data_IF_657973141017
#
_entry.id   IF_657973141017
#
_cell.length_a   1.000
_cell.length_b   1.000
_cell.length_c   1.000
_cell.angle_alpha   90.00
_cell.angle_beta   90.00
_cell.angle_gamma   90.00
#
_symmetry.space_group_name_H-M   'P 1'
#
loop_
_entity.id
_entity.type
_entity.pdbx_description
1 polymer ?
#
# COMPACT_ATOMS: atom_id res chain seq x y z
N UNK A 1 -17.70 -45.96 -33.84
CA UNK A 1 -16.34 -45.78 -33.06
C UNK A 1 -16.46 -44.19 -33.19
N UNK A 2 -16.69 -43.48 -32.01
CA UNK A 2 -17.16 -42.07 -31.94
C UNK A 2 -15.88 -41.11 -31.07
N UNK A 3 -15.08 -41.16 -32.08
CA UNK A 3 -13.48 -40.03 -31.44
C UNK A 3 -14.01 -38.84 -31.09
N UNK A 4 -14.97 -38.64 -30.48
CA UNK A 4 -15.37 -36.62 -30.29
C UNK A 4 -15.35 -36.12 -29.23
N UNK A 5 -15.50 -37.41 -28.06
CA UNK A 5 -15.66 -36.46 -26.68
C UNK A 5 -14.36 -36.29 -25.82
N UNK A 6 -13.02 -36.75 -26.51
CA UNK A 6 -11.47 -36.64 -25.46
C UNK A 6 -11.59 -35.12 -25.59
N UNK A 7 -11.36 -34.47 -25.84
CA UNK A 7 -11.07 -32.77 -26.36
C UNK A 7 -12.05 -31.88 -25.36
N UNK A 8 -12.90 -32.18 -24.86
CA UNK A 8 -13.94 -30.76 -24.26
C UNK A 8 -13.24 -30.55 -23.09
N UNK A 9 -13.02 -32.12 -22.22
CA UNK A 9 -12.72 -31.34 -20.48
C UNK A 9 -11.48 -30.71 -20.77
N UNK A 10 -10.60 -30.84 -21.81
CA UNK A 10 -9.22 -30.19 -21.81
C UNK A 10 -9.60 -28.76 -21.98
N UNK A 11 -10.27 -28.60 -22.72
CA UNK A 11 -10.43 -27.08 -23.41
C UNK A 11 -11.22 -26.39 -22.29
N UNK A 12 -12.46 -26.65 -21.39
CA UNK A 12 -12.83 -25.83 -20.34
C UNK A 12 -12.17 -26.13 -19.21
N UNK A 13 -11.22 -26.79 -19.19
CA UNK A 13 -10.11 -26.57 -17.77
C UNK A 13 -8.97 -25.32 -18.46
N UNK A 14 -8.89 -25.14 -19.80
CA UNK A 14 -7.43 -24.30 -20.24
C UNK A 14 -8.59 -22.74 -20.34
N UNK A 15 -10.09 -23.06 -20.45
CA UNK A 15 -10.31 -21.42 -20.81
C UNK A 15 -10.82 -21.27 -18.55
N UNK A 16 -11.23 -22.02 -17.99
CA UNK A 16 -11.11 -21.75 -16.52
C UNK A 16 -9.77 -21.03 -16.00
N UNK A 17 -8.44 -21.55 -16.51
CA UNK A 17 -7.36 -21.17 -15.90
C UNK A 17 -6.99 -19.69 -16.41
N UNK A 18 -7.20 -19.62 -17.67
CA UNK A 18 -7.27 -18.37 -18.11
C UNK A 18 -8.30 -17.01 -17.57
N UNK A 19 -9.35 -17.27 -16.90
CA UNK A 19 -9.84 -16.02 -17.00
C UNK A 19 -9.83 -16.11 -15.30
N UNK A 20 -9.09 -17.08 -14.29
CA UNK A 20 -8.82 -17.02 -13.14
C UNK A 20 -7.44 -16.19 -12.87
N UNK A 21 -7.12 -15.92 -13.92
CA UNK A 21 -5.35 -15.18 -14.49
C UNK A 21 -5.69 -13.83 -14.60
N UNK A 22 -6.71 -13.93 -15.46
CA UNK A 22 -6.91 -12.57 -16.17
C UNK A 22 -7.85 -11.65 -14.99
N UNK A 23 -8.47 -12.25 -14.24
CA UNK A 23 -9.01 -11.30 -13.03
C UNK A 23 -8.49 -11.10 -12.39
N UNK A 24 -6.86 -11.84 -12.08
CA UNK A 24 -6.66 -10.93 -10.84
C UNK A 24 -5.43 -10.12 -11.59
N UNK A 25 -5.22 -9.69 -12.41
CA UNK A 25 -4.50 -8.32 -13.18
C UNK A 25 -5.01 -7.17 -13.43
N UNK A 26 -6.42 -7.00 -11.95
CA UNK A 26 -6.35 -5.70 -12.10
C UNK A 26 -5.36 -5.15 -11.05
N UNK A 27 -4.59 -4.18 -12.10
CA UNK A 27 -4.07 -3.03 -12.23
C UNK A 27 -3.20 -2.52 -11.24
N UNK A 28 -2.51 -3.62 -10.54
CA UNK A 28 -1.14 -2.83 -9.82
C UNK A 28 -0.90 -1.55 -11.13
N UNK A 29 -1.54 -0.44 -10.83
CA UNK A 29 -1.10 0.57 -10.85
C UNK A 29 -0.01 1.37 -10.52
N UNK A 30 1.49 0.70 -10.83
CA UNK A 30 2.44 1.35 -10.40
C UNK A 30 2.16 3.05 -10.43
N UNK A 31 1.67 3.13 -8.75
CA UNK A 31 2.03 4.65 -8.30
C UNK A 31 3.28 5.11 -8.70
N UNK A 32 3.71 6.11 -9.85
CA UNK A 32 4.61 6.80 -10.38
C UNK A 32 5.76 7.58 -9.22
N UNK A 33 5.11 7.89 -8.04
CA UNK A 33 5.86 8.48 -7.30
C UNK A 33 5.63 8.12 -5.78
N UNK A 34 5.63 6.86 -5.73
CA UNK A 34 5.52 6.13 -4.12
C UNK A 34 6.93 5.56 -4.01
N UNK A 35 7.52 5.63 -2.87
CA UNK A 35 8.95 5.54 -2.21
C UNK A 35 8.79 4.80 -0.74
N UNK A 36 10.05 3.63 -0.74
CA UNK A 36 9.99 3.11 0.53
C UNK A 36 11.04 3.97 1.90
N UNK A 37 10.01 4.15 2.93
CA UNK A 37 11.10 4.97 3.77
C UNK A 37 11.22 3.89 5.09
N UNK A 38 12.56 4.07 5.70
CA UNK A 38 12.72 3.43 7.05
C UNK A 38 12.01 4.45 7.78
N UNK A 39 11.07 3.59 8.85
CA UNK A 39 10.92 3.88 10.41
C UNK A 39 11.02 3.34 11.24
N UNK A 40 11.06 3.48 12.40
CA UNK A 40 11.45 2.77 13.87
C UNK A 40 10.12 1.73 14.12
N UNK A 41 8.69 2.35 13.12
CA UNK A 41 7.52 1.41 13.59
C UNK A 41 7.11 0.26 12.78
N UNK A 42 8.67 -0.17 11.79
CA UNK A 42 8.68 -1.23 11.08
C UNK A 42 8.84 -2.60 12.11
N UNK A 43 7.98 -3.55 11.94
CA UNK A 43 8.20 -4.42 13.03
C UNK A 43 7.12 -4.00 14.16
N UNK A 44 6.38 -3.62 14.29
CA UNK A 44 6.45 -2.79 15.33
C UNK A 44 4.82 -3.26 15.78
N UNK A 45 4.11 -3.28 16.33
CA UNK A 45 2.32 -3.50 16.36
C UNK A 45 1.53 -2.03 16.02
N UNK A 46 1.07 -2.54 15.55
CA UNK A 46 -0.28 -1.38 14.46
C UNK A 46 -1.43 -0.72 15.66
N UNK A 47 -1.64 -1.30 16.74
CA UNK A 47 -2.41 -1.17 17.75
C UNK A 47 -1.68 0.10 18.64
N UNK A 48 -0.69 0.07 19.04
CA UNK A 48 0.48 0.89 19.44
C UNK A 48 0.27 1.85 18.76
N UNK A 49 0.54 2.03 17.49
CA UNK A 49 0.94 2.88 16.33
C UNK A 49 -0.51 3.80 15.94
N UNK A 50 -1.36 2.99 16.37
CA UNK A 50 -2.72 4.20 16.53
C UNK A 50 -3.05 4.60 17.45
N UNK A 51 -2.58 4.45 18.66
CA UNK A 51 -2.32 5.18 19.48
C UNK A 51 -1.98 6.60 19.98
N UNK A 52 -0.39 6.29 19.12
CA UNK A 52 0.07 7.62 18.55
C UNK A 52 -0.27 9.00 17.27
N UNK A 53 -0.82 7.73 16.30
CA UNK A 53 -1.17 7.96 15.17
C UNK A 53 -2.78 7.54 14.72
N UNK A 54 -3.51 8.46 15.40
CA UNK A 54 -4.87 7.57 15.32
C UNK A 54 -5.73 8.68 14.08
N UNK A 55 -7.06 8.17 13.10
CA UNK A 55 -7.49 7.71 12.43
C UNK A 55 -6.88 8.10 10.71
N UNK A 56 -6.73 6.91 10.58
CA UNK A 56 -6.24 7.19 8.92
C UNK A 56 -7.03 7.40 7.81
N UNK A 57 -6.89 8.38 7.23
CA UNK A 57 -7.76 9.00 6.01
C UNK A 57 -7.98 7.63 5.61
N UNK A 58 -7.67 6.65 4.98
CA UNK A 58 -8.48 5.16 4.38
C UNK A 58 -7.83 4.45 4.84
N UNK A 59 -8.27 3.12 4.96
CA UNK A 59 -7.92 1.88 5.29
C UNK A 59 -8.66 0.65 4.31
N UNK A 60 -7.36 0.41 3.20
CA UNK A 60 -8.02 -0.37 1.97
C UNK A 60 -7.35 -2.03 2.65
N UNK A 61 -8.17 -3.28 2.61
CA UNK A 61 -7.96 -4.47 2.43
C UNK A 61 -6.98 -4.92 1.27
N UNK A 62 -5.54 -5.61 1.54
CA UNK A 62 -5.07 -5.67 0.09
C UNK A 62 -4.80 -7.95 -0.13
N UNK A 63 -5.72 -8.04 0.57
CA UNK A 63 -5.54 -9.71 0.58
C UNK A 63 -4.91 -10.24 1.87
N UNK A 64 -5.80 -11.30 2.10
CA UNK A 64 -5.73 -12.23 3.70
C UNK A 64 -5.26 -11.41 4.90
N UNK A 65 -6.30 -10.67 5.10
CA UNK A 65 -6.46 -9.64 6.23
C UNK A 65 -5.08 -8.98 6.53
N UNK A 66 -4.51 -8.64 5.32
CA UNK A 66 -3.54 -7.37 5.37
C UNK A 66 -4.03 -5.95 5.27
N UNK A 67 -3.87 -5.04 5.65
CA UNK A 67 -4.27 -4.02 5.14
C UNK A 67 -3.35 -2.97 4.30
N UNK A 68 -3.99 -1.67 4.05
CA UNK A 68 -3.00 -0.68 3.73
C UNK A 68 -3.82 0.65 4.02
N UNK A 69 -3.22 1.06 5.45
CA UNK A 69 -3.49 2.31 6.08
C UNK A 69 -2.50 3.72 4.94
N UNK A 70 -3.87 4.56 5.10
CA UNK A 70 -3.07 5.82 4.15
C UNK A 70 -3.58 7.19 5.26
N UNK A 71 -2.04 7.94 5.67
CA UNK A 71 -2.22 8.80 6.55
C UNK A 71 -1.82 9.80 6.21
N UNK A 72 -2.14 11.10 5.96
CA UNK A 72 -1.85 12.52 5.66
C UNK A 72 -1.27 13.13 6.22
N UNK A 73 -0.05 13.69 5.97
CA UNK A 73 0.80 14.72 6.77
C UNK A 73 1.02 16.56 6.26
N UNK A 74 0.40 17.11 6.56
CA UNK A 74 1.30 18.67 6.09
C UNK A 74 2.99 17.89 6.10
N UNK A 75 3.95 18.77 5.82
CA UNK A 75 5.23 19.30 5.70
C UNK A 75 5.64 19.95 6.72
N UNK A 76 4.98 20.52 7.07
CA UNK A 76 4.97 21.72 8.66
C UNK A 76 4.53 20.79 9.82
N UNK A 77 4.11 19.58 9.52
CA UNK A 77 3.58 18.65 10.59
C UNK A 77 4.28 18.43 11.77
N UNK A 78 4.20 18.57 12.76
CA UNK A 78 5.16 17.58 14.01
C UNK A 78 5.18 16.44 14.59
N UNK A 79 4.26 15.84 13.57
CA UNK A 79 4.13 14.60 13.60
C UNK A 79 4.83 13.48 13.44
N UNK A 80 5.50 12.80 14.94
CA UNK A 80 6.41 11.64 14.68
C UNK A 80 6.95 11.48 13.70
N UNK A 81 6.01 10.67 12.84
CA UNK A 81 6.04 10.18 11.57
C UNK A 81 6.47 10.73 10.42
N UNK A 82 6.00 12.33 10.55
CA UNK A 82 6.65 13.10 9.15
C UNK A 82 7.98 13.75 9.73
N UNK A 83 8.06 13.80 10.53
CA UNK A 83 9.79 13.87 11.10
C UNK A 83 10.82 13.11 11.17
N UNK A 84 9.61 11.74 11.27
CA UNK A 84 10.84 10.26 10.88
C UNK A 84 10.98 10.67 9.26
N UNK A 85 10.35 11.00 8.67
CA UNK A 85 10.15 10.74 7.13
C UNK A 85 11.16 11.99 6.44
N UNK A 86 10.94 13.31 6.98
CA UNK A 86 11.99 14.30 6.83
C UNK A 86 13.38 14.15 6.77
N UNK A 87 13.44 13.79 8.09
CA UNK A 87 14.93 13.04 8.84
C UNK A 87 15.46 11.83 7.93
N UNK A 88 14.43 11.08 7.55
CA UNK A 88 15.18 9.88 6.26
C UNK A 88 15.32 10.64 4.74
N UNK A 89 14.60 11.13 4.58
CA UNK A 89 15.33 12.19 2.77
C UNK A 89 16.36 12.98 2.92
N UNK A 90 16.68 12.86 4.34
CA UNK A 90 17.92 14.80 4.48
C UNK A 90 16.90 15.98 3.79
N UNK A 91 16.13 16.34 3.33
CA UNK A 91 15.29 16.97 2.84
C UNK A 91 15.15 18.40 3.63
N UNK A 92 15.56 19.27 3.80
CA UNK A 92 15.70 20.75 4.38
C UNK A 92 14.71 21.30 4.01
N UNK A 93 14.52 21.62 2.18
CA UNK A 93 13.65 22.40 1.52
C UNK A 93 12.26 21.64 1.56
N UNK A 94 10.91 22.08 2.95
CA UNK A 94 9.59 21.82 3.07
C UNK A 94 9.12 22.90 2.50
N UNK A 95 8.98 22.91 0.84
CA UNK A 95 7.84 23.88 0.03
C UNK A 95 6.50 23.82 0.94
N UNK A 96 6.19 25.04 0.66
CA UNK A 96 5.64 25.53 2.05
C UNK A 96 3.64 25.10 2.14
N UNK A 97 3.72 24.19 0.66
CA UNK A 97 2.30 23.72 0.30
C UNK A 97 2.79 22.14 -0.04
N UNK A 98 3.21 21.67 0.34
CA UNK A 98 3.55 20.09 -0.15
C UNK A 98 3.31 19.08 1.18
N UNK A 99 2.08 18.17 0.93
CA UNK A 99 1.67 17.23 2.04
C UNK A 99 2.37 15.24 1.34
N UNK A 100 2.78 14.90 2.97
CA UNK A 100 3.23 13.47 2.44
C UNK A 100 1.65 12.61 2.64
N UNK A 101 1.41 11.53 1.45
CA UNK A 101 0.59 10.79 1.65
C UNK A 101 1.90 9.34 2.55
N UNK A 102 0.75 8.92 3.66
CA UNK A 102 2.13 8.07 4.42
C UNK A 102 1.35 6.89 4.43
N UNK A 103 2.33 5.78 3.43
CA UNK A 103 0.66 4.18 3.41
C UNK A 103 1.82 3.18 4.03
N UNK A 104 1.02 2.77 5.69
CA UNK A 104 1.14 1.69 6.60
C UNK A 104 0.40 0.66 6.09
N UNK A 105 1.73 -0.51 6.21
CA UNK A 105 1.40 -1.80 5.12
C UNK A 105 1.38 -2.72 6.58
N UNK A 106 -0.01 -3.42 6.91
CA UNK A 106 0.03 -4.20 7.88
C UNK A 106 -0.22 -5.53 7.37
N UNK A 107 -0.24 -6.60 8.58
CA UNK A 107 -0.18 -8.07 7.74
C UNK A 107 -1.57 -8.48 8.64
N UNK A 108 -1.88 -9.54 8.80
CA UNK A 108 -3.47 -10.46 9.59
C UNK A 108 -2.82 -10.52 11.02
N UNK A 109 -1.17 -10.25 10.80
CA UNK A 109 -1.34 -10.30 12.68
C UNK A 109 -1.20 -9.34 13.22
N UNK A 110 -1.47 -8.06 12.55
CA UNK A 110 -1.60 -6.47 13.43
C UNK A 110 -0.23 -6.04 13.43
N UNK A 111 1.22 -6.44 12.71
CA UNK A 111 2.13 -5.72 12.67
C UNK A 111 2.74 -4.93 10.78
N UNK A 112 3.23 -4.58 11.78
CA UNK A 112 3.47 -3.26 10.21
C UNK A 112 4.89 -3.66 9.91
N UNK A 113 4.93 -4.43 8.43
CA UNK A 113 5.78 -4.72 7.45
C UNK A 113 6.54 -4.15 7.07
N UNK A 114 5.80 -2.83 6.34
CA UNK A 114 6.27 -1.77 4.93
C UNK A 114 5.54 -0.43 5.42
N UNK A 115 6.46 0.32 5.26
CA UNK A 115 5.77 1.73 5.13
C UNK A 115 6.55 2.67 3.55
N UNK A 116 5.55 3.32 3.05
CA UNK A 116 5.81 3.81 1.64
C UNK A 116 5.50 5.25 2.20
N UNK A 117 5.83 6.29 1.28
CA UNK A 117 5.03 7.70 1.14
C UNK A 117 5.20 7.87 -0.08
N UNK A 118 4.53 9.30 -0.45
CA UNK A 118 3.90 9.51 -1.36
C UNK A 118 4.35 11.57 -1.40
N UNK A 119 5.03 12.30 -2.18
CA UNK A 119 4.72 13.20 -1.97
C UNK A 119 3.97 14.43 -2.69
N UNK A 120 2.64 14.97 -2.21
CA UNK A 120 2.21 16.00 -3.31
C UNK A 120 2.46 17.23 -2.87
N UNK A 121 2.49 18.18 -4.39
CA UNK A 121 2.21 19.44 -4.56
C UNK A 121 1.04 19.70 -4.85
N UNK A 122 0.13 20.69 -3.79
CA UNK A 122 -0.57 21.51 -4.72
C UNK A 122 -0.39 21.94 -5.75
N UNK A 123 -0.39 21.87 -6.90
CA UNK A 123 -0.48 22.79 -7.97
C UNK A 123 -1.89 23.67 -7.81
N UNK A 124 -1.95 24.91 -7.57
CA UNK A 124 -3.10 25.57 -7.75
C UNK A 124 -3.38 26.11 -8.83
#
# INVERSE_FOLDING_TARGET
>A
MNRGFEYIPLFAICVLTFTVIGCATHTIQHDHDVEAFYSAWLNQSFEEFLEKHPDPKHSIPIGQGNYRHTYVYDIESQAEIGINLLAALGDTDTGHDDYYHIYVFVNSDGVIYKMDYRRKTERW
#
